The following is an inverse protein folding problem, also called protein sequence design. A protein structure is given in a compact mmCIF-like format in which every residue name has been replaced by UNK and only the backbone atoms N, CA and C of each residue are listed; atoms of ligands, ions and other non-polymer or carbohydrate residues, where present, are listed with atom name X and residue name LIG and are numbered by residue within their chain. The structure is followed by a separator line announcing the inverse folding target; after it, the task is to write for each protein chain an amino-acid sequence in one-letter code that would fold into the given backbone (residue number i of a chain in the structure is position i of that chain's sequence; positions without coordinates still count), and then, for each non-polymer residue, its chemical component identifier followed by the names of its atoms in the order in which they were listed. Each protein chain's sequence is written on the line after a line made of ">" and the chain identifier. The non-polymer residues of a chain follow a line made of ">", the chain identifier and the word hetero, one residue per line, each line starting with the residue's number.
data_IF_367879929688
#
_entry.id   IF_367879929688
#
_cell.length_a   1.000
_cell.length_b   1.000
_cell.length_c   1.000
_cell.angle_alpha   90.00
_cell.angle_beta   90.00
_cell.angle_gamma   90.00
#
_symmetry.space_group_name_H-M   'P 1'
#
loop_
_entity.id
_entity.type
_entity.pdbx_description
1 polymer ?
#
# COMPACT_ATOMS: atom_id res chain seq x y z
N UNK A 1 15.07 -34.25 -70.12
CA UNK A 1 15.34 -33.62 -68.72
C UNK A 1 15.81 -32.62 -68.81
N UNK A 2 14.52 -31.58 -67.98
CA UNK A 2 15.44 -30.15 -67.65
C UNK A 2 16.61 -29.85 -66.94
N UNK A 3 17.58 -29.15 -67.57
CA UNK A 3 18.72 -29.53 -66.83
C UNK A 3 18.53 -28.63 -65.39
N UNK A 4 19.82 -28.58 -64.35
CA UNK A 4 18.85 -28.55 -63.20
C UNK A 4 19.79 -27.11 -63.16
N UNK A 5 20.80 -26.24 -63.46
CA UNK A 5 20.83 -25.21 -63.39
C UNK A 5 20.01 -24.02 -63.98
N UNK A 6 19.01 -24.74 -64.41
CA UNK A 6 17.41 -23.86 -65.39
C UNK A 6 16.23 -23.90 -63.76
N UNK A 7 16.39 -24.93 -62.89
CA UNK A 7 15.64 -25.24 -61.44
C UNK A 7 15.65 -23.81 -60.49
N UNK A 8 17.47 -23.69 -60.18
CA UNK A 8 18.60 -22.87 -59.40
C UNK A 8 18.10 -21.36 -59.95
N UNK A 9 18.42 -21.39 -61.14
CA UNK A 9 18.23 -19.99 -61.76
C UNK A 9 16.23 -19.20 -61.27
N UNK A 10 15.21 -20.01 -61.25
CA UNK A 10 14.56 -19.40 -61.33
C UNK A 10 14.01 -19.05 -59.44
N UNK A 11 14.43 -20.30 -58.97
CA UNK A 11 13.71 -20.21 -57.76
C UNK A 11 14.37 -19.38 -56.95
N UNK A 12 15.93 -18.17 -57.27
CA UNK A 12 16.47 -17.63 -56.15
C UNK A 12 15.54 -16.36 -56.10
N UNK A 13 15.01 -15.80 -57.60
CA UNK A 13 13.72 -14.64 -57.62
C UNK A 13 12.65 -14.85 -56.48
N UNK A 14 12.17 -16.21 -56.53
CA UNK A 14 10.61 -16.46 -55.85
C UNK A 14 11.21 -16.12 -54.64
N UNK A 15 12.71 -16.98 -53.74
CA UNK A 15 12.48 -16.76 -52.73
C UNK A 15 12.95 -15.09 -51.94
N UNK A 16 13.41 -14.74 -53.14
CA UNK A 16 13.71 -12.74 -52.29
C UNK A 16 12.11 -12.27 -52.54
N UNK A 17 11.16 -12.58 -53.35
CA UNK A 17 10.23 -11.45 -53.41
C UNK A 17 9.21 -11.96 -51.90
N UNK A 18 9.84 -13.18 -51.36
CA UNK A 18 9.01 -13.87 -50.23
C UNK A 18 9.68 -12.73 -48.50
N UNK A 19 10.68 -12.01 -48.77
CA UNK A 19 11.24 -11.88 -47.94
C UNK A 19 11.36 -10.18 -47.76
N UNK A 20 10.19 -9.53 -49.14
CA UNK A 20 10.25 -7.98 -48.67
C UNK A 20 8.66 -7.82 -48.32
N UNK A 21 8.12 -8.66 -48.04
CA UNK A 21 6.86 -8.62 -46.91
C UNK A 21 6.97 -8.65 -45.68
N UNK A 22 7.95 -8.97 -44.90
CA UNK A 22 7.98 -8.49 -43.34
C UNK A 22 7.22 -7.15 -42.81
N UNK A 23 6.75 -7.27 -42.32
CA UNK A 23 5.64 -6.24 -41.57
C UNK A 23 6.87 -5.23 -40.74
N UNK A 24 7.10 -3.80 -41.33
CA UNK A 24 7.66 -3.06 -40.63
C UNK A 24 7.57 -3.70 -38.77
N UNK A 25 7.83 -3.53 -38.00
CA UNK A 25 8.05 -3.62 -36.63
C UNK A 25 7.16 -2.26 -36.52
N UNK A 26 5.94 -2.96 -36.52
CA UNK A 26 4.97 -2.10 -35.88
C UNK A 26 5.45 -1.87 -34.16
N UNK A 27 6.35 -0.45 -33.76
CA UNK A 27 5.99 0.32 -33.06
C UNK A 27 4.64 0.52 -32.52
N UNK A 28 4.31 0.04 -31.32
CA UNK A 28 2.31 0.57 -30.96
C UNK A 28 2.78 2.40 -30.67
N UNK A 29 2.71 2.90 -31.81
CA UNK A 29 2.97 4.50 -31.75
C UNK A 29 1.83 5.29 -31.28
N UNK A 30 1.14 5.04 -29.99
CA UNK A 30 0.47 6.24 -29.61
C UNK A 30 0.06 7.45 -29.99
N UNK A 31 -0.71 7.39 -30.99
CA UNK A 31 -1.48 8.57 -32.01
C UNK A 31 -2.16 9.34 -30.68
N UNK A 32 -2.19 10.82 -30.48
CA UNK A 32 -2.45 12.04 -30.16
C UNK A 32 -3.78 12.46 -31.15
N UNK A 33 -4.98 12.03 -31.36
CA UNK A 33 -5.63 12.79 -32.02
C UNK A 33 -7.28 13.49 -31.31
N UNK A 34 -8.04 14.07 -31.99
CA UNK A 34 -8.92 15.36 -31.23
C UNK A 34 -10.17 14.53 -32.02
N UNK A 35 -11.06 14.02 -31.67
CA UNK A 35 -12.42 13.84 -31.98
C UNK A 35 -13.04 15.48 -32.40
N UNK A 36 -14.66 14.48 -32.85
CA UNK A 36 -15.24 15.64 -33.54
C UNK A 36 -15.82 16.74 -32.69
N UNK A 37 -16.22 16.15 -31.46
CA UNK A 37 -16.75 16.77 -30.22
C UNK A 37 -15.44 17.37 -29.66
N UNK A 38 -14.40 17.65 -30.02
CA UNK A 38 -13.34 18.28 -29.94
C UNK A 38 -12.41 17.73 -28.72
N UNK A 39 -12.92 16.64 -28.05
CA UNK A 39 -11.99 15.97 -26.94
C UNK A 39 -10.43 14.94 -27.75
N UNK A 40 -9.50 15.08 -26.77
CA UNK A 40 -8.59 14.46 -27.18
C UNK A 40 -8.34 12.64 -27.15
N UNK A 41 -8.39 12.37 -28.38
CA UNK A 41 -8.39 10.48 -28.22
C UNK A 41 -6.90 10.26 -28.21
N UNK A 42 -6.60 9.04 -27.61
CA UNK A 42 -4.97 8.59 -27.26
C UNK A 42 -5.22 7.43 -28.15
N UNK A 43 -4.96 6.96 -29.10
CA UNK A 43 -4.75 5.31 -30.35
C UNK A 43 -3.81 4.84 -30.87
N UNK A 44 -3.36 3.73 -30.38
CA UNK A 44 -2.72 3.05 -31.64
C UNK A 44 -2.84 2.96 -32.80
N UNK A 45 -4.40 2.82 -33.02
CA UNK A 45 -4.70 3.03 -34.12
C UNK A 45 -4.76 4.39 -35.04
N UNK A 46 -5.13 4.60 -36.50
CA UNK A 46 -5.29 5.82 -37.75
C UNK A 46 -6.11 6.38 -36.77
N UNK A 47 -5.76 7.99 -37.16
CA UNK A 47 -6.67 8.61 -36.17
C UNK A 47 -8.20 8.97 -37.15
N UNK A 48 -8.18 8.90 -38.33
CA UNK A 48 -9.08 8.32 -39.34
C UNK A 48 -9.69 7.06 -39.09
N UNK A 49 -8.72 6.17 -38.46
CA UNK A 49 -9.88 4.71 -38.30
C UNK A 49 -10.94 4.90 -36.91
N UNK A 50 -10.45 5.60 -36.30
CA UNK A 50 -11.46 6.50 -34.99
C UNK A 50 -11.95 7.42 -35.11
N UNK A 51 -12.53 7.96 -36.24
CA UNK A 51 -13.61 9.52 -36.80
C UNK A 51 -12.23 10.13 -36.03
N UNK A 52 -11.50 10.32 -35.79
CA UNK A 52 -10.91 11.79 -35.18
C UNK A 52 -9.31 12.25 -36.59
N UNK A 53 -8.89 12.92 -35.62
CA UNK A 53 -8.09 13.71 -36.84
C UNK A 53 -6.66 13.78 -35.92
N UNK A 54 -5.83 13.84 -36.49
CA UNK A 54 -4.55 13.90 -35.82
C UNK A 54 -3.71 15.50 -35.48
N UNK A 55 -3.70 15.48 -34.04
CA UNK A 55 -3.03 16.73 -33.97
C UNK A 55 -1.55 16.46 -34.44
N UNK A 56 -1.40 17.70 -35.34
CA UNK A 56 0.32 18.23 -35.43
C UNK A 56 0.74 18.96 -33.74
N UNK A 57 1.75 18.51 -33.53
CA UNK A 57 2.13 19.10 -32.39
C UNK A 57 2.69 20.40 -32.78
N UNK A 58 2.04 21.23 -31.90
CA UNK A 58 2.35 22.26 -31.56
C UNK A 58 3.79 22.92 -30.90
N UNK A 59 4.76 23.09 -31.18
CA UNK A 59 6.02 23.30 -30.84
C UNK A 59 5.53 24.61 -30.52
N UNK A 60 4.68 25.62 -30.37
CA UNK A 60 4.97 27.04 -29.94
C UNK A 60 3.62 27.08 -28.84
N UNK A 61 4.79 26.91 -27.50
CA UNK A 61 3.91 27.34 -26.23
C UNK A 61 3.38 26.86 -25.34
N UNK A 62 4.08 26.02 -24.41
CA UNK A 62 3.23 25.63 -23.05
C UNK A 62 3.92 26.07 -21.80
N UNK A 63 3.89 28.07 -22.06
CA UNK A 63 4.17 28.19 -20.11
C UNK A 63 2.83 28.74 -19.83
N UNK A 64 2.73 27.29 -19.52
CA UNK A 64 0.71 27.19 -18.20
C UNK A 64 0.64 26.05 -18.46
N UNK A 65 0.79 24.74 -18.39
CA UNK A 65 0.53 23.52 -17.73
C UNK A 65 0.71 23.33 -16.68
N UNK A 66 0.13 24.02 -15.47
CA UNK A 66 -0.11 23.89 -13.95
C UNK A 66 -0.49 22.33 -13.64
N UNK A 67 -1.00 21.27 -15.28
CA UNK A 67 -1.16 20.04 -15.13
C UNK A 67 0.52 19.29 -14.02
N UNK A 68 0.33 19.33 -12.55
CA UNK A 68 1.18 18.34 -12.14
C UNK A 68 1.07 17.43 -13.20
N UNK A 69 2.14 17.45 -14.32
CA UNK A 69 2.60 16.60 -14.78
C UNK A 69 2.89 15.03 -14.38
N UNK A 70 2.65 14.03 -14.44
CA UNK A 70 2.42 12.49 -13.92
C UNK A 70 3.69 12.28 -14.11
N UNK A 71 4.81 13.30 -13.24
CA UNK A 71 6.20 12.79 -12.49
C UNK A 71 5.75 11.76 -11.90
N UNK A 72 6.39 10.51 -11.81
CA UNK A 72 6.46 9.42 -10.55
C UNK A 72 7.00 10.43 -9.51
N UNK A 73 6.50 10.78 -8.35
CA UNK A 73 7.13 11.68 -7.13
C UNK A 73 7.74 10.16 -6.77
N UNK A 74 8.71 10.58 -6.48
CA UNK A 74 9.38 9.57 -4.94
C UNK A 74 9.00 9.67 -3.72
N UNK A 75 8.16 8.54 -3.35
CA UNK A 75 7.62 8.69 -2.63
C UNK A 75 8.86 8.53 -1.32
N UNK A 76 9.32 9.37 -0.03
CA UNK A 76 10.37 9.55 0.61
C UNK A 76 9.87 9.25 2.05
N UNK A 77 8.79 8.67 2.11
CA UNK A 77 8.02 8.65 3.34
C UNK A 77 7.53 7.24 2.82
N UNK A 78 7.25 6.48 4.13
CA UNK A 78 5.57 5.72 4.17
C UNK A 78 4.09 6.46 4.11
N UNK A 79 3.96 7.62 4.82
CA UNK A 79 3.33 8.38 5.20
C UNK A 79 2.96 9.57 3.40
N UNK A 80 4.39 9.87 2.77
CA UNK A 80 3.88 10.25 1.60
C UNK A 80 3.10 9.68 0.52
N UNK A 81 3.53 8.08 0.79
CA UNK A 81 3.14 6.88 0.02
C UNK A 81 1.34 6.71 0.25
N UNK A 82 1.23 6.21 1.74
CA UNK A 82 -0.03 6.20 2.09
C UNK A 82 -1.13 7.10 1.99
N UNK A 83 -0.49 8.96 1.47
CA UNK A 83 -1.26 10.05 1.55
C UNK A 83 -1.67 9.68 0.08
N UNK A 84 -0.88 9.30 -1.15
CA UNK A 84 -0.92 9.45 -2.36
C UNK A 84 -1.62 8.15 -2.56
N UNK A 85 -1.83 7.06 -2.19
CA UNK A 85 -2.37 5.98 -2.37
C UNK A 85 -4.19 6.16 -1.89
N UNK A 86 -4.77 7.20 -1.03
CA UNK A 86 -5.61 7.42 -0.22
C UNK A 86 -6.51 8.40 -2.00
N UNK A 87 -5.43 8.99 -2.38
CA UNK A 87 -5.35 10.14 -3.34
C UNK A 87 -6.26 8.90 -4.40
N UNK A 88 -5.09 7.71 -4.67
CA UNK A 88 -5.70 6.89 -6.25
C UNK A 88 -6.76 6.37 -5.85
N UNK A 89 -7.68 6.11 -4.25
CA UNK A 89 -8.69 5.07 -3.49
C UNK A 89 -9.72 6.45 -4.21
N UNK A 90 -9.45 7.66 -3.61
CA UNK A 90 -10.69 8.44 -3.80
C UNK A 90 -10.97 9.06 -4.76
N UNK A 91 -9.99 8.95 -6.08
CA UNK A 91 -10.07 8.72 -7.27
C UNK A 91 -10.59 8.14 -8.14
N UNK A 92 -10.25 7.08 -7.67
CA UNK A 92 -10.86 5.77 -8.67
C UNK A 92 -9.92 5.64 -9.20
N UNK A 93 -8.51 5.76 -9.25
CA UNK A 93 -7.64 6.01 -10.09
C UNK A 93 -6.47 5.10 -10.25
N UNK A 94 -7.06 3.75 -10.95
CA UNK A 94 -6.11 2.72 -11.32
C UNK A 94 -4.98 3.00 -11.65
N UNK A 95 -4.45 4.31 -12.99
CA UNK A 95 -3.24 4.32 -13.09
C UNK A 95 -2.12 5.30 -12.33
N UNK A 96 -3.10 6.17 -11.31
CA UNK A 96 -2.45 6.65 -10.10
C UNK A 96 -1.78 5.62 -9.17
N UNK A 97 -2.55 4.65 -8.90
CA UNK A 97 -2.05 3.30 -7.70
C UNK A 97 -1.38 2.91 -8.69
N UNK A 98 -0.87 2.62 -10.13
CA UNK A 98 -0.13 1.46 -10.63
C UNK A 98 1.44 2.31 -10.58
N UNK A 99 1.09 3.55 -10.82
CA UNK A 99 2.34 5.15 -10.43
C UNK A 99 2.85 4.52 -9.14
N UNK A 100 2.37 3.88 -8.29
CA UNK A 100 2.86 3.77 -6.70
C UNK A 100 3.41 2.08 -6.84
N UNK A 101 3.25 1.22 -8.17
CA UNK A 101 3.43 -0.20 -7.83
C UNK A 101 5.11 -0.13 -8.35
N UNK A 102 5.57 -1.29 -7.83
CA UNK A 102 7.18 -1.83 -8.10
C UNK A 102 7.27 -2.45 -9.33
N UNK A 103 7.62 -2.47 -10.07
CA UNK A 103 7.25 -3.22 -11.65
C UNK A 103 8.49 -3.28 -11.84
N UNK A 104 10.18 -3.20 -11.43
CA UNK A 104 11.24 -3.89 -11.87
C UNK A 104 11.27 -5.46 -11.96
N UNK A 105 11.25 -5.77 -12.90
CA UNK A 105 11.82 -7.51 -12.87
C UNK A 105 9.93 -8.02 -13.29
N UNK A 106 9.32 -7.55 -13.91
CA UNK A 106 7.86 -8.12 -13.68
C UNK A 106 7.88 -8.45 -15.56
N UNK A 107 7.24 -9.69 -15.87
CA UNK A 107 7.16 -9.88 -17.39
C UNK A 107 5.82 -8.85 -17.71
N UNK A 108 5.90 -8.72 -19.13
CA UNK A 108 4.35 -8.13 -19.95
C UNK A 108 3.04 -8.67 -19.14
N UNK A 109 2.93 -10.02 -19.18
CA UNK A 109 1.82 -10.43 -18.68
C UNK A 109 1.53 -10.45 -17.45
N UNK A 110 2.55 -10.63 -16.75
CA UNK A 110 2.13 -10.41 -14.84
C UNK A 110 1.83 -8.83 -14.97
N UNK A 111 2.87 -7.96 -15.76
CA UNK A 111 2.46 -6.33 -15.62
C UNK A 111 0.72 -6.09 -16.07
N UNK A 112 0.46 -6.52 -17.01
CA UNK A 112 -1.28 -6.77 -17.43
C UNK A 112 -2.16 -7.00 -16.24
N UNK A 113 -1.75 -8.43 -15.95
CA UNK A 113 -2.67 -8.69 -14.54
C UNK A 113 -2.49 -8.31 -13.55
N UNK A 114 -1.48 -7.32 -13.24
CA UNK A 114 -0.97 -6.56 -11.80
C UNK A 114 -2.02 -5.65 -12.08
N UNK A 115 -2.41 -4.54 -13.29
CA UNK A 115 -2.70 -3.41 -13.93
C UNK A 115 -4.20 -3.54 -13.88
N UNK A 116 -4.66 -4.34 -14.29
CA UNK A 116 -6.43 -4.89 -13.77
C UNK A 116 -6.57 -5.40 -12.14
N UNK A 117 -5.51 -5.85 -11.81
CA UNK A 117 -5.91 -6.44 -10.32
C UNK A 117 -5.84 -4.74 -9.58
N UNK A 118 -5.08 -3.85 -9.16
CA UNK A 118 -5.04 -2.29 -8.85
C UNK A 118 -6.27 -1.80 -9.44
N UNK A 119 -6.82 -1.62 -10.41
CA UNK A 119 -8.09 -0.96 -11.33
C UNK A 119 -9.55 -1.52 -10.56
N UNK A 120 -9.34 -2.61 -10.29
CA UNK A 120 -10.65 -3.29 -9.45
C UNK A 120 -10.56 -3.40 -7.96
N UNK A 121 -9.22 -2.88 -7.39
CA UNK A 121 -9.23 -2.41 -6.27
C UNK A 121 -9.46 -0.90 -6.06
N UNK A 122 -9.20 0.49 -6.73
CA UNK A 122 -9.84 1.40 -6.27
C UNK A 122 -11.22 1.79 -6.79
N UNK A 123 -11.69 0.72 -8.00
CA UNK A 123 -13.16 0.70 -7.84
C UNK A 123 -13.79 0.44 -6.73
N UNK A 124 -13.24 -0.35 -5.47
CA UNK A 124 -13.92 -0.82 -4.10
C UNK A 124 -13.68 0.34 -3.06
N UNK A 125 -14.84 0.97 -2.74
CA UNK A 125 -15.07 2.08 -1.27
C UNK A 125 -13.78 1.73 -0.03
N UNK A 126 -12.69 2.15 0.00
CA UNK A 126 -11.62 2.37 1.04
C UNK A 126 -12.27 2.00 2.27
N UNK A 127 -11.75 1.34 3.60
CA UNK A 127 -12.23 1.53 4.91
C UNK A 127 -10.83 1.98 5.29
N UNK A 128 -9.76 1.50 4.63
CA UNK A 128 -8.81 2.37 5.75
C UNK A 128 -7.38 1.50 4.88
N UNK A 129 -6.25 2.30 4.92
CA UNK A 129 -4.73 1.36 4.31
C UNK A 129 -4.26 1.27 6.23
N UNK A 130 -4.02 0.21 6.65
CA UNK A 130 -3.00 0.13 8.17
C UNK A 130 -1.75 -0.11 7.73
N UNK A 131 -1.04 0.33 8.60
CA UNK A 131 0.42 -0.06 8.43
C UNK A 131 0.88 -1.07 9.24
N UNK A 132 1.56 -2.18 8.42
CA UNK A 132 1.55 -3.72 8.99
C UNK A 132 3.27 -3.65 9.83
N UNK A 133 3.43 -3.52 11.01
CA UNK A 133 4.98 -3.16 11.52
C UNK A 133 5.23 -4.97 11.48
N UNK A 134 6.76 -5.04 11.64
CA UNK A 134 6.97 -6.76 11.49
C UNK A 134 6.89 -7.08 12.74
N UNK A 135 6.24 -8.34 12.89
CA UNK A 135 6.50 -9.16 14.21
C UNK A 135 7.90 -9.57 14.41
N UNK A 136 7.65 -8.61 16.02
CA UNK A 136 9.05 -9.29 16.92
C UNK A 136 8.82 -10.47 16.48
N UNK A 137 9.97 -11.57 16.37
CA UNK A 137 10.08 -12.93 16.38
C UNK A 137 10.22 -13.20 17.92
N UNK A 138 9.26 -13.87 18.79
CA UNK A 138 8.91 -13.73 20.16
C UNK A 138 10.55 -14.68 19.78
N UNK A 139 11.80 -14.28 20.98
CA UNK A 139 12.07 -15.29 21.16
C UNK A 139 12.07 -16.73 21.32
N UNK A 140 12.16 -17.22 20.80
CA UNK A 140 12.41 -19.33 20.85
C UNK A 140 13.12 -19.52 22.26
N UNK A 141 11.49 -19.40 22.70
CA UNK A 141 11.67 -20.20 24.11
C UNK A 141 12.72 -20.96 24.39
N UNK A 142 13.71 -20.69 24.78
CA UNK A 142 14.40 -22.09 25.41
C UNK A 142 13.64 -22.87 26.04
N UNK A 143 13.90 -24.08 26.06
CA UNK A 143 13.39 -25.31 26.17
C UNK A 143 13.60 -24.86 28.20
N UNK A 144 12.13 -24.82 28.72
CA UNK A 144 11.95 -24.57 29.73
C UNK A 144 12.97 -25.72 30.63
N UNK A 145 13.84 -25.42 31.16
CA UNK A 145 14.51 -26.92 32.05
C UNK A 145 13.41 -27.24 33.51
N UNK A 146 12.78 -28.27 33.19
CA UNK A 146 11.89 -28.82 34.18
C UNK A 146 12.57 -28.76 35.16
N UNK A 147 11.80 -27.42 36.19
CA UNK A 147 11.52 -27.30 37.39
C UNK A 147 10.57 -28.51 38.44
N UNK A 148 11.16 -29.54 38.73
CA UNK A 148 10.34 -30.45 39.26
C UNK A 148 10.08 -30.00 40.41
N UNK A 149 8.70 -30.42 41.03
CA UNK A 149 7.86 -30.86 41.66
C UNK A 149 7.93 -29.97 43.06
N UNK A 150 6.99 -28.91 43.77
CA UNK A 150 6.56 -28.77 44.53
C UNK A 150 4.81 -28.90 44.61
N UNK A 151 4.30 -29.96 45.07
CA UNK A 151 2.57 -29.95 45.20
C UNK A 151 2.37 -29.08 46.50
N UNK A 152 1.84 -28.00 46.03
CA UNK A 152 0.97 -27.56 46.98
C UNK A 152 -0.42 -27.98 47.37
N UNK A 153 -0.74 -28.22 48.48
CA UNK A 153 -2.42 -28.46 48.96
C UNK A 153 -3.48 -27.58 47.92
N UNK A 154 -4.38 -28.79 47.62
CA UNK A 154 -5.60 -28.75 46.23
C UNK A 154 -6.32 -27.29 47.57
N UNK A 155 -6.35 -26.18 46.86
CA UNK A 155 -7.41 -24.98 47.18
C UNK A 155 -8.72 -25.18 46.13
N UNK A 156 -9.95 -25.67 46.88
CA UNK A 156 -11.22 -25.73 45.32
C UNK A 156 -11.23 -24.10 44.72
N UNK A 157 -11.21 -23.95 43.62
CA UNK A 157 -11.01 -23.06 42.62
C UNK A 157 -13.10 -22.75 43.29
N UNK A 158 -12.97 -21.33 43.44
CA UNK A 158 -14.17 -20.23 43.37
C UNK A 158 -14.55 -20.66 42.16
N UNK A 159 -15.84 -20.62 41.81
CA UNK A 159 -16.73 -20.32 40.14
C UNK A 159 -16.49 -19.03 39.62
N UNK A 160 -15.88 -19.44 38.44
CA UNK A 160 -15.73 -17.73 37.66
C UNK A 160 -17.23 -17.01 37.67
N UNK A 161 -17.38 -15.88 38.19
CA UNK A 161 -18.73 -14.93 37.71
C UNK A 161 -18.85 -14.87 36.35
N UNK A 162 -19.05 -15.36 35.23
CA UNK A 162 -19.51 -14.93 34.58
C UNK A 162 -19.85 -13.59 34.54
N UNK A 163 -18.71 -12.32 33.66
CA UNK A 163 -19.66 -10.95 34.22
C UNK A 163 -19.64 -10.64 32.46
N UNK A 164 -20.86 -10.30 32.16
CA UNK A 164 -21.80 -10.02 30.78
C UNK A 164 -20.79 -9.01 30.15
N UNK A 165 -20.39 -8.78 29.12
CA UNK A 165 -20.15 -7.80 28.28
C UNK A 165 -20.29 -6.38 27.75
N UNK A 166 -21.35 -6.13 28.71
CA UNK A 166 -22.05 -5.08 28.49
C UNK A 166 -21.95 -3.95 29.87
N UNK A 167 -20.97 -5.09 31.13
CA UNK A 167 -20.99 -4.30 32.57
C UNK A 167 -18.95 -3.62 32.37
N UNK A 168 -18.49 -3.84 31.16
CA UNK A 168 -17.23 -3.52 30.86
C UNK A 168 -16.89 -2.01 30.21
N UNK A 169 -18.28 -1.72 30.51
CA UNK A 169 -17.90 0.13 29.60
C UNK A 169 -18.46 0.91 30.92
N UNK A 170 -19.00 0.61 31.77
CA UNK A 170 -19.19 1.15 32.99
C UNK A 170 -18.04 1.81 33.60
N UNK A 171 -16.94 1.51 34.08
CA UNK A 171 -15.89 1.84 34.52
C UNK A 171 -15.07 2.99 34.00
N UNK A 172 -15.63 3.46 32.59
CA UNK A 172 -14.42 4.50 31.90
C UNK A 172 -15.54 5.78 31.87
N UNK A 173 -16.72 5.72 32.45
CA UNK A 173 -17.67 7.35 32.40
C UNK A 173 -17.88 7.84 34.34
N UNK A 174 -16.98 7.25 35.26
CA UNK A 174 -17.32 8.20 36.51
C UNK A 174 -16.20 9.43 36.43
N UNK A 175 -16.43 10.46 35.61
CA UNK A 175 -15.80 11.71 36.65
C UNK A 175 -16.68 12.26 36.96
N UNK A 176 -15.98 12.03 38.53
CA UNK A 176 -17.45 12.32 39.45
C UNK A 176 -17.40 14.04 39.02
N UNK A 177 -18.32 14.83 39.13
CA UNK A 177 -18.44 16.15 39.37
C UNK A 177 -18.62 16.53 40.75
N UNK A 178 -17.82 16.34 41.09
CA UNK A 178 -17.82 17.10 42.90
C UNK A 178 -18.58 18.23 43.27
N UNK A 179 -19.44 18.07 43.45
CA UNK A 179 -20.62 18.92 44.36
C UNK A 179 -19.54 19.86 45.91
N UNK A 180 -20.09 20.91 45.67
CA UNK A 180 -19.51 21.43 47.48
C UNK A 180 -19.94 20.30 48.05
N UNK A 181 -18.85 20.64 49.39
CA UNK A 181 -19.08 20.29 50.88
C UNK A 181 -18.18 20.93 51.46
N UNK A 182 -18.49 22.02 52.33
CA UNK A 182 -17.75 22.36 53.65
C UNK A 182 -16.88 21.79 54.77
N UNK A 183 -16.13 22.16 55.10
CA UNK A 183 -15.08 21.19 56.28
C UNK A 183 -15.53 21.31 57.65
N UNK A 184 -15.31 20.81 58.41
CA UNK A 184 -14.31 20.92 59.40
C UNK A 184 -13.08 19.98 60.08
N UNK A 185 -12.15 20.86 59.93
CA UNK A 185 -10.92 20.82 61.15
C UNK A 185 -10.48 19.55 62.10
N UNK A 186 -9.54 19.64 62.05
CA UNK A 186 -8.05 19.10 63.13
C UNK A 186 -7.85 18.08 63.17
N UNK A 187 -5.88 17.44 63.87
CA UNK A 187 -4.96 18.15 64.43
C UNK A 187 -3.66 18.16 63.58
N UNK A 188 -2.94 19.34 64.21
CA UNK A 188 -1.81 19.12 63.52
C UNK A 188 -1.19 18.25 64.59
N UNK A 189 -0.37 17.40 64.51
CA UNK A 189 0.60 16.83 64.97
C UNK A 189 2.48 16.54 64.70
N UNK A 190 3.26 17.02 65.33
CA UNK A 190 4.56 17.42 65.20
C UNK A 190 5.28 16.46 64.30
N UNK A 191 6.31 16.89 63.93
CA UNK A 191 7.55 16.43 63.78
C UNK A 191 7.90 14.89 63.67
N UNK A 192 8.03 14.98 62.42
CA UNK A 192 9.09 13.66 61.41
C UNK A 192 9.75 14.13 60.72
N UNK A 193 10.93 14.00 61.36
CA UNK A 193 12.29 14.35 60.15
C UNK A 193 12.19 12.88 59.38
N UNK A 194 11.20 13.34 58.17
CA UNK A 194 11.84 11.92 56.76
C UNK A 194 13.11 12.41 56.34
N UNK A 195 14.16 11.68 56.62
CA UNK A 195 15.49 11.50 55.87
C UNK A 195 14.79 11.34 54.33
N UNK A 196 15.00 12.33 53.70
CA UNK A 196 15.54 12.48 52.53
C UNK A 196 16.24 11.46 51.67
N UNK A 197 15.24 9.78 51.36
CA UNK A 197 16.17 9.35 50.62
C UNK A 197 16.58 10.35 49.20
N UNK A 198 17.94 10.04 48.82
CA UNK A 198 18.20 10.53 47.85
C UNK A 198 18.42 9.42 46.40
N UNK A 199 17.29 9.49 45.93
CA UNK A 199 16.77 9.04 44.84
C UNK A 199 17.83 9.25 44.03
N UNK A 200 18.63 7.58 44.28
CA UNK A 200 20.01 7.53 42.96
C UNK A 200 19.31 7.55 41.63
N UNK A 201 19.51 8.70 40.87
CA UNK A 201 19.36 8.97 39.58
C UNK A 201 19.67 7.84 38.72
N UNK A 202 19.71 6.52 37.98
CA UNK A 202 19.58 5.77 37.64
C UNK A 202 19.14 6.37 36.10
N UNK A 203 20.92 6.39 34.99
CA UNK A 203 19.96 7.49 33.56
C UNK A 203 18.90 6.34 33.18
N UNK A 204 18.31 6.97 32.24
CA UNK A 204 16.85 6.44 31.76
C UNK A 204 17.66 5.84 30.41
N UNK A 205 17.22 4.67 30.13
CA UNK A 205 17.85 4.04 28.90
C UNK A 205 17.49 4.69 27.91
N UNK A 206 18.40 4.92 26.78
CA UNK A 206 17.69 5.52 25.45
C UNK A 206 16.93 4.99 24.81
N UNK A 207 15.71 5.92 24.05
CA UNK A 207 14.12 5.61 23.66
C UNK A 207 14.46 4.78 22.44
N UNK A 208 14.44 3.65 22.60
CA UNK A 208 14.50 2.42 21.46
C UNK A 208 13.93 3.03 20.28
N UNK A 209 14.51 2.55 18.94
CA UNK A 209 13.72 3.27 17.68
C UNK A 209 12.40 2.62 17.42
N UNK A 210 11.22 2.79 16.97
CA UNK A 210 9.94 2.68 16.71
C UNK A 210 10.95 2.10 15.32
N UNK A 211 9.61 0.53 15.66
CA UNK A 211 9.34 -0.25 14.42
C UNK A 211 8.57 0.03 13.23
N UNK A 212 9.70 0.08 12.06
CA UNK A 212 9.26 0.85 10.42
C UNK A 212 7.91 -0.65 9.81
N UNK A 213 6.90 0.23 9.57
CA UNK A 213 6.13 -0.60 8.72
C UNK A 213 6.96 -1.44 7.85
N UNK A 214 6.56 -2.53 7.15
CA UNK A 214 6.77 -3.26 6.39
C UNK A 214 6.30 -3.88 4.56
N UNK A 215 4.69 -3.42 5.17
CA UNK A 215 3.77 -3.55 4.62
C UNK A 215 2.91 -2.75 4.66
N UNK A 216 1.52 -2.39 3.75
CA UNK A 216 0.82 -1.64 4.13
C UNK A 216 -0.70 -2.96 3.85
N UNK A 217 -1.81 -2.47 4.78
CA UNK A 217 -2.98 -3.38 4.75
C UNK A 217 -3.84 -2.68 4.05
N UNK A 218 -4.61 -2.78 3.03
CA UNK A 218 -5.63 -2.46 2.12
C UNK A 218 -6.95 -2.81 3.02
N UNK A 219 -8.09 -1.84 3.95
CA UNK A 219 -8.84 -2.55 4.14
C UNK A 219 -10.21 -2.01 3.43
N UNK A 220 -11.14 -2.48 2.47
CA UNK A 220 -12.53 -2.40 1.78
C UNK A 220 -13.80 -2.85 2.34
N UNK A 221 -14.67 -2.74 2.10
CA UNK A 221 -16.25 -3.04 1.68
C UNK A 221 -16.11 -4.30 0.83
N UNK A 222 -16.63 -5.15 1.44
CA UNK A 222 -16.48 -6.31 0.37
C UNK A 222 -17.80 -6.11 -0.53
N UNK A 223 -17.72 -7.03 -1.45
CA UNK A 223 -19.09 -6.41 -2.72
C UNK A 223 -20.49 -7.29 -2.31
N UNK A 224 -20.30 -8.09 -1.48
CA UNK A 224 -21.54 -8.14 -0.48
C UNK A 224 -21.39 -7.58 0.81
N UNK A 225 -22.51 -7.20 1.68
CA UNK A 225 -22.63 -6.03 2.97
C UNK A 225 -21.83 -6.64 3.92
N UNK A 226 -21.64 -7.88 4.37
CA UNK A 226 -21.08 -8.15 5.31
C UNK A 226 -20.19 -8.88 5.72
N UNK A 227 -18.91 -8.76 4.82
CA UNK A 227 -17.15 -8.90 4.99
C UNK A 227 -16.50 -7.90 4.33
N UNK A 228 -15.34 -7.35 5.24
CA UNK A 228 -13.94 -6.33 4.82
C UNK A 228 -13.38 -7.45 4.16
N UNK A 229 -12.91 -6.98 2.88
CA UNK A 229 -11.84 -7.28 2.12
C UNK A 229 -10.31 -6.93 2.24
N UNK A 230 -9.73 -7.21 3.04
CA UNK A 230 -8.44 -7.04 2.97
C UNK A 230 -7.02 -7.27 2.26
N UNK A 231 -6.25 -6.56 1.76
CA UNK A 231 -5.05 -6.84 0.92
C UNK A 231 -4.00 -6.22 0.86
N UNK A 232 -2.79 -7.01 1.30
CA UNK A 232 -1.72 -6.88 1.72
C UNK A 232 -0.72 -6.54 1.12
N UNK A 233 -0.54 -5.04 0.86
CA UNK A 233 1.37 -4.97 -0.32
C UNK A 233 2.51 -4.78 0.98
N UNK A 234 3.36 -5.51 0.02
CA UNK A 234 4.77 -5.26 0.83
C UNK A 234 5.57 -3.88 0.09
N UNK A 235 6.06 -3.22 1.26
CA UNK A 235 6.82 -2.21 1.19
C UNK A 235 8.11 -2.41 0.82
N UNK A 236 8.55 -2.18 -0.45
CA UNK A 236 9.94 -2.11 -1.22
C UNK A 236 10.51 -0.53 -1.55
N UNK A 237 11.89 -0.72 -0.80
CA UNK A 237 12.91 0.55 -1.29
C UNK A 237 13.47 0.29 -2.69
N UNK A 238 13.52 1.27 -3.79
CA UNK A 238 14.27 1.00 -4.69
C UNK A 238 14.32 2.38 -5.13
N UNK A 239 15.79 2.51 -5.62
CA UNK A 239 16.11 3.82 -5.89
C UNK A 239 15.98 4.82 -5.02
N UNK A 240 15.92 4.51 -3.89
CA UNK A 240 15.47 5.18 -2.97
C UNK A 240 14.39 6.10 -2.24
N UNK A 241 13.16 6.08 -2.61
CA UNK A 241 11.81 5.59 -3.00
C UNK A 241 11.41 4.75 -2.40
N UNK A 242 9.94 4.73 -1.41
CA UNK A 242 9.06 3.85 -1.26
C UNK A 242 8.55 3.35 -2.32
N UNK A 243 7.95 1.57 -2.36
CA UNK A 243 6.95 1.33 -3.69
C UNK A 243 6.07 0.37 -2.53
N UNK A 244 4.89 -0.51 -2.67
CA UNK A 244 3.96 -1.04 -3.15
C UNK A 244 4.27 -2.49 -4.00
N UNK A 245 4.60 -3.51 -3.24
CA UNK A 245 4.91 -4.76 -3.83
C UNK A 245 3.71 -5.78 -3.34
N UNK A 246 3.69 -7.13 -4.71
CA UNK A 246 2.72 -7.57 -3.97
C UNK A 246 2.44 -8.76 -4.83
#
# INVERSE_FOLDING_TARGET
>A
MPSPRLIVALLLPALAGLASGWPDDAEAQIRRCTAPDGTSVFTDQRCEDVDSVARLPDISGSTGSRAGALRPRCMRSVDELVMEMTLAFDARDGNHLAGLYHWTGMSSGSGYATIERLDRMVQRPLVGIVPVLPSESEPESAPAAAADAATGPDMPSAPERHVPAWETWAWTGARATAADDEDPAMPTADGGTAARHEAATTPSPPPRPRPRPVALRIEQTGSNDAHATSTVFGLTRHFGCWWISG
#
